data_IF_445006926756
#
_entry.id   IF_445006926756
#
_cell.length_a   1.000
_cell.length_b   1.000
_cell.length_c   1.000
_cell.angle_alpha   90.00
_cell.angle_beta   90.00
_cell.angle_gamma   90.00
#
_symmetry.space_group_name_H-M   'P 1'
#
loop_
_entity.id
_entity.type
_entity.pdbx_description
1 polymer ?
#
# COMPACT_ATOMS: atom_id res chain seq x y z
N UNK A 1 -1.98 18.57 -0.96
CA UNK A 1 -1.32 18.14 -0.29
C UNK A 1 -0.81 18.70 0.84
N UNK A 2 -1.72 18.99 2.13
CA UNK A 2 -1.50 19.49 3.47
C UNK A 2 -0.38 18.49 3.92
N UNK A 3 -0.10 19.25 5.36
CA UNK A 3 1.14 18.15 6.19
C UNK A 3 0.42 17.38 7.35
N UNK A 4 0.18 16.29 7.40
CA UNK A 4 0.14 15.56 8.59
C UNK A 4 -0.50 16.19 9.55
N UNK A 5 0.52 17.51 10.58
CA UNK A 5 -0.25 18.16 11.59
C UNK A 5 -0.98 19.06 11.30
N UNK A 6 -1.79 19.29 10.26
CA UNK A 6 -2.53 20.23 9.56
C UNK A 6 -3.94 19.49 10.40
N UNK A 7 -4.60 20.43 10.11
CA UNK A 7 -6.41 20.23 11.25
C UNK A 7 -7.14 19.33 10.23
N UNK A 8 -6.90 19.69 9.21
CA UNK A 8 -7.91 19.01 7.95
C UNK A 8 -6.56 18.60 6.88
N UNK A 9 -5.65 17.21 7.41
CA UNK A 9 -4.59 16.81 6.50
C UNK A 9 -4.93 16.39 5.07
N UNK A 10 -3.59 16.47 4.22
CA UNK A 10 -4.18 15.94 2.80
C UNK A 10 -2.48 15.08 2.69
N UNK A 11 -2.23 14.12 3.19
CA UNK A 11 -1.11 13.55 3.82
C UNK A 11 -1.23 11.96 3.40
N UNK A 12 -0.41 11.48 2.73
CA UNK A 12 0.29 9.87 2.88
C UNK A 12 0.73 9.40 4.29
N UNK A 13 0.48 8.21 4.80
CA UNK A 13 1.21 7.90 6.03
C UNK A 13 1.17 6.13 6.06
N UNK A 14 1.76 6.19 7.30
CA UNK A 14 1.94 4.65 7.51
C UNK A 14 2.51 4.07 6.71
N UNK A 15 3.38 4.18 6.50
CA UNK A 15 4.45 3.25 5.14
C UNK A 15 4.82 2.37 5.30
N UNK A 16 4.76 1.29 4.85
CA UNK A 16 5.05 -0.32 4.21
C UNK A 16 5.54 -0.66 3.49
N UNK A 17 7.10 -1.17 3.64
CA UNK A 17 8.01 -1.25 2.25
C UNK A 17 8.46 -2.68 2.71
N UNK A 18 8.60 -3.22 1.12
CA UNK A 18 9.39 -4.43 1.28
C UNK A 18 9.99 -5.06 -0.20
N UNK A 19 10.98 -5.59 -0.25
CA UNK A 19 11.79 -5.97 -1.52
C UNK A 19 10.57 -6.60 -2.51
N UNK A 20 10.16 -6.59 -3.55
CA UNK A 20 9.44 -7.23 -4.89
C UNK A 20 10.53 -8.29 -5.31
N UNK A 21 10.49 -9.50 -4.95
CA UNK A 21 11.38 -10.66 -6.00
C UNK A 21 10.73 -10.51 -8.21
N UNK A 22 9.79 -10.34 -7.72
CA UNK A 22 9.08 -10.47 -9.28
C UNK A 22 9.26 -9.27 -9.98
N UNK A 23 8.99 -8.22 -9.44
CA UNK A 23 9.37 -7.29 -10.10
C UNK A 23 10.65 -6.16 -10.00
N UNK A 24 11.39 -7.43 -8.65
CA UNK A 24 12.90 -6.82 -8.78
C UNK A 24 12.50 -4.90 -8.42
N UNK A 25 12.25 -4.46 -7.23
CA UNK A 25 11.73 -3.27 -7.35
C UNK A 25 11.63 -3.18 -5.56
N UNK A 26 11.54 -2.08 -4.63
CA UNK A 26 10.99 -1.84 -3.49
C UNK A 26 9.28 -1.31 -3.65
N UNK A 27 8.94 -1.60 -3.43
CA UNK A 27 7.48 -1.87 -3.09
C UNK A 27 7.10 -0.82 -1.71
N UNK A 28 6.19 0.12 -1.66
CA UNK A 28 6.02 1.09 -0.75
C UNK A 28 3.97 0.87 -0.47
N UNK A 29 3.69 0.35 0.24
CA UNK A 29 1.82 0.66 0.44
C UNK A 29 1.66 2.18 1.72
N UNK A 30 1.09 2.70 1.27
CA UNK A 30 0.79 3.98 2.38
C UNK A 30 -1.00 3.92 2.55
N UNK A 31 -1.15 4.82 3.25
CA UNK A 31 -2.52 5.12 3.59
C UNK A 31 -2.64 6.86 3.41
N UNK A 32 -3.76 6.94 2.51
CA UNK A 32 -3.86 8.36 2.46
C UNK A 32 -4.72 9.37 3.26
N UNK A 33 -4.76 9.77 4.14
CA UNK A 33 -5.60 10.85 4.81
C UNK A 33 -6.31 12.21 4.06
N UNK A 34 -7.60 12.08 3.73
CA UNK A 34 -7.48 13.83 3.01
C UNK A 34 -9.59 13.29 3.38
N UNK A 35 -10.23 14.95 3.58
CA UNK A 35 -11.29 15.22 3.62
C UNK A 35 -11.81 15.42 4.88
N UNK A 36 -13.58 15.70 5.24
CA UNK A 36 -13.71 15.74 6.52
C UNK A 36 -14.61 14.86 6.96
N UNK A 37 -14.48 14.88 8.00
CA UNK A 37 -13.35 15.27 9.10
C UNK A 37 -12.67 15.36 9.07
N UNK A 38 -11.42 16.30 9.26
CA UNK A 38 -10.05 15.94 8.63
C UNK A 38 -9.41 14.34 9.66
N UNK A 39 -8.50 13.65 9.03
CA UNK A 39 -7.92 12.21 8.98
C UNK A 39 -9.33 11.45 8.84
N UNK A 40 -9.93 11.70 7.83
CA UNK A 40 -11.41 10.94 6.77
C UNK A 40 -9.95 10.03 6.13
N UNK A 41 -10.44 8.55 6.07
CA UNK A 41 -9.56 7.64 4.99
C UNK A 41 -10.25 7.82 3.75
N UNK A 42 -8.87 8.01 3.03
CA UNK A 42 -9.28 8.51 1.50
C UNK A 42 -9.08 7.06 0.84
N UNK A 43 -7.99 6.48 1.29
CA UNK A 43 -7.62 5.01 0.46
C UNK A 43 -6.34 4.23 0.89
N UNK A 44 -6.05 3.24 -0.24
CA UNK A 44 -5.08 2.24 0.30
C UNK A 44 -4.22 3.00 -1.09
N UNK A 45 -2.53 3.19 -0.87
CA UNK A 45 -1.85 3.63 -2.51
C UNK A 45 -1.07 2.30 -2.40
N UNK A 46 -0.40 2.48 -3.54
CA UNK A 46 1.33 1.72 -3.72
C UNK A 46 2.15 2.52 -4.52
N UNK A 47 3.37 2.29 -4.24
CA UNK A 47 4.09 3.16 -5.21
C UNK A 47 5.38 1.86 -5.36
N UNK A 48 6.15 2.75 -6.00
CA UNK A 48 7.41 1.67 -6.48
C UNK A 48 8.97 2.79 -6.75
N UNK A 49 9.93 1.75 -6.25
CA UNK A 49 11.15 2.57 -6.37
C UNK A 49 11.96 1.84 -6.68
N UNK A 50 13.45 1.80 -7.77
CA UNK A 50 14.44 0.74 -7.97
C UNK A 50 15.47 0.90 -6.97
N UNK A 51 15.68 2.51 -6.27
CA UNK A 51 16.67 2.79 -5.53
C UNK A 51 16.29 3.99 -4.59
N UNK A 52 16.48 2.98 -2.86
CA UNK A 52 16.12 3.42 -1.88
C UNK A 52 17.45 4.77 -1.57
N UNK A 53 18.51 4.64 -2.01
CA UNK A 53 19.47 5.95 -1.81
C UNK A 53 18.83 7.26 -2.79
N UNK A 54 18.29 6.84 -3.31
CA UNK A 54 17.31 8.41 -3.97
C UNK A 54 16.22 8.38 -3.66
N UNK A 55 15.94 9.25 -2.54
CA UNK A 55 14.13 9.42 -2.39
C UNK A 55 13.27 9.98 -3.62
N UNK A 56 13.56 10.43 -4.58
CA UNK A 56 13.23 10.73 -5.37
C UNK A 56 12.80 10.11 -6.58
N UNK A 57 13.20 9.05 -6.30
CA UNK A 57 13.15 7.34 -7.21
C UNK A 57 11.41 7.18 -7.14
N UNK A 58 11.21 6.67 -6.24
CA UNK A 58 9.70 6.87 -5.94
C UNK A 58 8.79 7.19 -6.93
N UNK A 59 7.77 5.98 -7.34
CA UNK A 59 7.09 6.42 -8.56
C UNK A 59 5.68 7.19 -7.90
N UNK A 60 5.01 8.12 -8.48
CA UNK A 60 3.34 8.97 -8.23
C UNK A 60 2.56 7.36 -7.76
N UNK A 61 2.15 7.45 -6.59
CA UNK A 61 1.70 6.38 -5.70
C UNK A 61 0.15 6.28 -6.71
N UNK A 62 -0.50 5.03 -6.55
CA UNK A 62 -1.27 4.86 -7.24
C UNK A 62 -2.52 4.35 -6.16
N UNK A 63 -3.90 4.45 -6.35
CA UNK A 63 -4.57 4.27 -5.26
C UNK A 63 -4.80 2.53 -5.90
N UNK A 64 -4.94 1.75 -4.54
CA UNK A 64 -5.09 0.25 -5.02
C UNK A 64 -6.47 -0.30 -4.34
N UNK A 65 -7.24 0.66 -3.06
CA UNK A 65 -8.09 0.76 -2.52
C UNK A 65 -8.72 1.25 -2.02
N UNK A 66 -10.50 1.91 -2.42
CA UNK A 66 -10.87 3.14 -1.81
C UNK A 66 -11.35 3.07 -0.54
N UNK A 67 -11.44 4.29 1.08
CA UNK A 67 -11.93 4.01 1.89
C UNK A 67 -12.87 3.57 2.13
N UNK A 68 -14.02 3.42 1.70
CA UNK A 68 -15.78 3.02 1.46
C UNK A 68 -15.99 0.80 1.36
N UNK A 69 -13.84 0.64 0.60
CA UNK A 69 -13.84 -0.81 0.83
C UNK A 69 -13.24 -1.04 1.41
N UNK A 70 -13.00 -0.40 2.85
CA UNK A 70 -11.96 -1.02 4.35
C UNK A 70 -12.52 -0.79 5.04
N UNK A 71 -12.67 -2.39 5.85
CA UNK A 71 -13.51 -2.58 6.99
C UNK A 71 -14.16 -1.86 8.23
N UNK A 72 -13.59 -0.54 8.40
CA UNK A 72 -14.37 0.21 9.46
C UNK A 72 -12.84 1.37 9.28
N UNK A 73 -13.29 2.53 10.03
CA UNK A 73 -12.96 4.24 9.75
C UNK A 73 -11.22 3.95 10.41
N UNK A 74 -10.80 3.18 11.51
CA UNK A 74 -9.45 3.10 11.64
C UNK A 74 -8.47 1.98 10.83
N UNK A 75 -8.54 1.58 9.84
CA UNK A 75 -8.25 0.54 8.44
C UNK A 75 -6.88 1.71 8.21
N UNK A 76 -6.05 2.44 8.88
CA UNK A 76 -5.02 2.88 8.85
C UNK A 76 -3.56 2.38 8.28
N UNK A 77 -3.30 1.45 8.51
CA UNK A 77 -2.08 0.87 8.53
C UNK A 77 -1.87 -0.41 7.38
N UNK A 78 -1.76 0.18 6.35
CA UNK A 78 -1.62 -0.76 5.27
C UNK A 78 0.07 -1.43 5.61
N UNK A 79 0.27 -3.02 5.48
CA UNK A 79 1.20 -3.69 5.14
C UNK A 79 1.05 -4.94 4.36
N UNK A 80 2.19 -5.21 3.04
CA UNK A 80 1.98 -6.50 2.27
C UNK A 80 2.97 -7.47 3.19
N UNK A 81 2.58 -8.60 3.34
CA UNK A 81 3.57 -9.75 3.43
C UNK A 81 3.77 -10.66 2.48
N UNK A 82 4.33 -11.66 2.09
CA UNK A 82 5.14 -12.71 0.95
C UNK A 82 4.06 -13.84 1.03
N UNK A 83 3.39 -14.57 0.56
CA UNK A 83 3.36 -15.91 0.48
C UNK A 83 3.83 -17.17 0.27
N UNK A 84 4.99 -16.80 -0.62
CA UNK A 84 6.06 -17.50 -1.51
C UNK A 84 6.66 -18.33 -0.13
N UNK A 85 7.44 -19.52 -0.72
CA UNK A 85 8.08 -19.98 0.77
C UNK A 85 9.22 -18.84 0.97
N UNK A 86 9.43 -18.43 2.22
CA UNK A 86 10.33 -17.52 2.72
C UNK A 86 9.74 -15.99 2.75
N UNK A 87 9.00 -15.71 2.19
CA UNK A 87 7.69 -14.41 1.95
C UNK A 87 7.57 -13.96 3.72
N UNK A 88 8.05 -12.81 3.33
CA UNK A 88 7.95 -11.76 4.93
C UNK A 88 7.68 -10.62 4.84
N UNK A 89 7.23 -9.70 5.47
CA UNK A 89 6.72 -8.29 5.28
C UNK A 89 8.06 -7.61 4.93
N UNK A 90 9.07 -8.11 4.77
CA UNK A 90 10.26 -7.18 3.97
C UNK A 90 10.82 -8.07 2.37
N UNK A 91 10.26 -9.12 2.23
CA UNK A 91 10.18 -10.00 0.94
C UNK A 91 8.84 -10.26 0.54
N UNK A 92 8.85 -9.94 -0.36
CA UNK A 92 7.39 -10.69 -1.62
C UNK A 92 7.84 -11.19 -2.72
N UNK A 93 6.81 -11.33 -3.56
CA UNK A 93 7.18 -12.20 -4.99
C UNK A 93 6.16 -11.83 -5.87
N UNK A 94 5.55 -12.42 -6.53
CA UNK A 94 4.40 -12.06 -7.55
C UNK A 94 3.28 -12.24 -6.89
N UNK A 95 2.61 -12.44 -5.60
CA UNK A 95 1.60 -12.68 -5.09
C UNK A 95 2.28 -12.09 -3.32
N UNK A 96 1.01 -11.39 -2.72
CA UNK A 96 0.94 -10.50 -1.55
C UNK A 96 0.37 -11.11 -1.03
N UNK A 97 -0.10 -10.86 0.41
CA UNK A 97 -1.54 -10.64 1.21
C UNK A 97 -1.29 -9.31 1.85
N UNK A 98 -2.37 -8.89 1.68
CA UNK A 98 -2.94 -7.27 1.97
C UNK A 98 -3.32 -7.85 3.47
N UNK A 99 -2.55 -6.90 4.42
CA UNK A 99 -3.20 -6.16 5.59
C UNK A 99 -3.65 -5.10 5.86
N UNK A 100 -4.27 -4.72 6.19
CA UNK A 100 -5.02 -3.16 6.54
C UNK A 100 -5.56 -3.53 8.46
N UNK A 101 -4.83 -2.66 9.35
CA UNK A 101 -5.35 -2.40 10.56
C UNK A 101 -5.05 -3.96 11.22
N UNK A 102 -4.37 -4.61 10.96
CA UNK A 102 -3.76 -6.57 10.92
C UNK A 102 -4.95 -7.28 10.53
N UNK A 103 -6.05 -6.85 9.79
CA UNK A 103 -6.90 -7.69 8.96
C UNK A 103 -6.06 -8.06 7.68
N UNK A 104 -6.59 -9.05 7.04
CA UNK A 104 -6.17 -9.36 5.95
C UNK A 104 -7.55 -9.91 4.98
N UNK A 105 -7.58 -8.98 3.83
CA UNK A 105 -9.48 -9.83 2.87
C UNK A 105 -8.75 -10.22 1.47
N UNK A 106 -7.60 -9.07 1.74
CA UNK A 106 -7.42 -9.29 0.16
C UNK A 106 -5.79 -9.77 -0.25
N UNK A 107 -5.31 -10.20 -1.71
CA UNK A 107 -4.06 -10.89 -2.06
C UNK A 107 -4.05 -9.16 -3.22
N UNK A 108 -2.55 -8.83 -3.39
CA UNK A 108 -2.08 -8.15 -4.46
C UNK A 108 -1.58 -9.44 -5.11
N UNK A 109 -1.71 -8.99 -6.72
CA UNK A 109 -0.83 -9.69 -7.79
C UNK A 109 -0.25 -8.82 -8.60
N UNK A 110 1.53 -8.59 -8.40
CA UNK A 110 1.95 -7.79 -9.01
C UNK A 110 2.10 -8.33 -10.64
N UNK A 111 2.51 -7.56 -11.72
CA UNK A 111 2.38 -7.90 -13.19
C UNK A 111 3.86 -6.91 -13.46
N UNK A 112 4.28 -7.44 -14.52
CA UNK A 112 5.30 -6.38 -15.21
C UNK A 112 4.83 -6.17 -16.66
N UNK A 113 4.61 -4.70 -16.56
CA UNK A 113 3.53 -4.25 -18.45
C UNK A 113 3.13 -2.95 -18.08
N UNK A 114 2.33 -2.29 -18.85
CA UNK A 114 1.74 -1.11 -18.58
C UNK A 114 0.34 -1.78 -18.13
N UNK A 115 -0.10 -1.98 -16.87
CA UNK A 115 -1.13 -2.48 -16.07
C UNK A 115 -1.15 -2.39 -14.83
N UNK A 116 -1.83 -1.17 -13.98
CA UNK A 116 -1.78 -1.21 -12.64
C UNK A 116 -2.05 -1.78 -11.67
N UNK A 117 -1.71 -2.50 -10.30
CA UNK A 117 -1.70 -2.96 -9.49
C UNK A 117 -3.20 -3.07 -9.37
N UNK A 118 -3.50 -4.48 -9.16
CA UNK A 118 -5.61 -4.58 -8.92
C UNK A 118 -5.70 -6.01 -7.35
N UNK A 119 -5.70 -5.62 -6.40
CA UNK A 119 -6.22 -6.35 -5.29
C UNK A 119 -6.89 -7.32 -5.39
N UNK A 120 -7.38 -8.87 -5.02
CA UNK A 120 -8.26 -8.88 -5.67
C UNK A 120 -8.91 -9.85 -3.75
N UNK A 121 -10.34 -9.86 -3.90
CA UNK A 121 -10.42 -10.68 -2.18
C UNK A 121 -10.22 -12.25 -2.51
N UNK A 122 -9.49 -12.34 -1.08
CA UNK A 122 -8.63 -13.92 -0.86
C UNK A 122 -9.98 -14.96 -1.04
N UNK A 123 -9.51 -16.11 -0.95
CA UNK A 123 -10.21 -17.59 -0.85
C UNK A 123 -9.98 -17.39 0.79
N UNK A 124 -11.04 -17.76 0.89
CA UNK A 124 -11.12 -18.88 2.47
C UNK A 124 -10.18 -20.08 2.72
#
# INVERSE_FOLDING_TARGET
MRAWRHKDPDSFWGPSVHWNTYLNSFVMVLNHAAGEPGWAQEGIYITYARDLSRPDSWEIPVKILDGAELPNWQSFYPQLVGVDPGGTDTLAGHTARLFVNGVSWWEVVFSVGEGGVRPRPGGR
#
